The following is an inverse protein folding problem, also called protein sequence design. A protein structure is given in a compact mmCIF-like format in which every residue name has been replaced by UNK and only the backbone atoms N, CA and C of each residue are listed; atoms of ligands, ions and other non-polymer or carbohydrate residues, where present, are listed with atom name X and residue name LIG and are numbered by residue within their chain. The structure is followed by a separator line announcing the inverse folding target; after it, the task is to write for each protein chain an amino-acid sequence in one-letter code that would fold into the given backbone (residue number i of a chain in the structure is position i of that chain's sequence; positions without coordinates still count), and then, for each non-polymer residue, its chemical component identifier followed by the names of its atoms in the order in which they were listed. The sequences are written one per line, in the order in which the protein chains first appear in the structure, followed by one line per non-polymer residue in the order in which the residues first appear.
data_IF_612471407010
#
_entry.id   IF_612471407010
#
_cell.length_a   1.000
_cell.length_b   1.000
_cell.length_c   1.000
_cell.angle_alpha   90.00
_cell.angle_beta   90.00
_cell.angle_gamma   90.00
#
_symmetry.space_group_name_H-M   'P 1'
#
loop_
_entity.id
_entity.type
_entity.pdbx_description
1 polymer ?
#
# COMPACT_ATOMS: atom_id res chain seq x y z
N UNK A 1 23.48 -1.88 2.59
CA UNK A 1 21.80 -1.16 2.92
C UNK A 1 21.17 -0.75 1.52
N UNK A 2 22.37 0.37 1.06
CA UNK A 2 22.10 1.31 -0.05
C UNK A 2 21.91 1.07 -1.06
N UNK A 3 23.54 0.13 -1.64
CA UNK A 3 23.81 -0.96 -2.69
C UNK A 3 22.60 -1.64 -2.82
N UNK A 4 22.48 -2.54 -2.38
CA UNK A 4 21.00 -3.63 -1.96
C UNK A 4 19.87 -2.86 -2.18
N UNK A 5 19.38 -1.59 -1.90
CA UNK A 5 18.00 -1.55 -2.56
C UNK A 5 18.28 -0.51 -3.64
N UNK A 6 19.21 0.06 -3.88
CA UNK A 6 19.17 1.03 -5.10
C UNK A 6 19.70 -0.22 -7.03
N UNK A 7 20.02 -1.73 -6.22
CA UNK A 7 20.09 -2.38 -7.56
C UNK A 7 18.61 -3.06 -7.31
N UNK A 8 17.76 -3.30 -6.04
CA UNK A 8 16.68 -3.74 -5.97
C UNK A 8 15.53 -2.57 -7.12
N UNK A 9 15.66 -1.54 -6.46
CA UNK A 9 15.00 -0.30 -7.38
C UNK A 9 15.67 -0.25 -8.62
N UNK A 10 16.63 -0.77 -9.60
CA UNK A 10 16.90 -0.30 -10.60
C UNK A 10 16.22 -1.47 -11.13
N UNK A 11 16.42 -3.14 -10.56
CA UNK A 11 15.44 -4.19 -11.29
C UNK A 11 14.00 -3.84 -10.91
N UNK A 12 13.36 -3.23 -10.55
CA UNK A 12 11.75 -2.39 -10.80
C UNK A 12 11.76 -1.43 -12.00
N UNK A 13 13.11 -0.85 -12.07
CA UNK A 13 12.86 0.11 -13.17
C UNK A 13 13.36 -0.96 -14.52
N UNK A 14 14.05 -1.22 -14.78
CA UNK A 14 14.22 -1.86 -15.56
C UNK A 14 13.58 -3.39 -16.53
N UNK A 15 13.15 -3.80 -15.36
CA UNK A 15 11.76 -5.13 -15.54
C UNK A 15 11.16 -4.73 -17.03
N UNK A 16 10.65 -6.05 -17.16
CA UNK A 16 10.08 -6.28 -18.59
C UNK A 16 9.47 -7.97 -19.10
N UNK A 17 8.69 -8.17 -19.64
CA UNK A 17 8.04 -9.54 -19.79
C UNK A 17 9.31 -10.48 -19.84
N UNK A 18 9.73 -10.07 -20.51
CA UNK A 18 11.18 -11.29 -20.51
C UNK A 18 11.86 -11.39 -19.25
N UNK A 19 12.19 -10.48 -18.83
CA UNK A 19 12.80 -10.19 -17.49
C UNK A 19 12.25 -9.34 -16.38
N UNK A 20 11.38 -9.94 -15.95
CA UNK A 20 10.27 -9.96 -14.69
C UNK A 20 11.24 -8.58 -13.49
N UNK A 21 12.23 -8.49 -13.55
CA UNK A 21 13.39 -8.22 -12.45
C UNK A 21 13.11 -9.37 -11.45
N UNK A 22 14.25 -9.59 -10.76
CA UNK A 22 14.67 -9.74 -9.85
C UNK A 22 14.77 -9.37 -8.12
N UNK A 23 14.10 -8.64 -8.20
CA UNK A 23 13.90 -7.56 -6.95
C UNK A 23 13.64 -8.12 -5.33
N UNK A 24 13.31 -9.27 -5.28
CA UNK A 24 12.93 -9.84 -4.56
C UNK A 24 13.99 -10.61 -3.78
N UNK A 25 15.27 -11.11 -4.87
CA UNK A 25 16.22 -11.32 -4.28
C UNK A 25 17.38 -10.25 -3.47
N UNK A 26 16.94 -9.25 -3.79
CA UNK A 26 17.51 -7.64 -3.24
C UNK A 26 16.99 -7.48 -2.31
N UNK A 27 15.41 -7.41 -1.90
CA UNK A 27 14.63 -7.52 -0.39
C UNK A 27 15.10 -8.67 0.76
N UNK A 28 15.21 -9.78 -0.12
CA UNK A 28 15.46 -10.60 0.71
C UNK A 28 17.08 -10.50 1.23
N UNK A 29 18.42 -10.13 0.55
CA UNK A 29 19.59 -9.85 0.64
C UNK A 29 19.47 -8.62 1.22
N UNK A 30 18.77 -7.73 1.45
CA UNK A 30 18.36 -6.73 2.52
C UNK A 30 18.31 -6.92 3.96
N UNK A 31 17.26 -8.17 3.80
CA UNK A 31 16.97 -8.60 5.49
C UNK A 31 18.27 -9.42 5.98
N UNK A 32 18.99 -9.83 4.94
CA UNK A 32 19.98 -11.06 5.33
C UNK A 32 21.03 -10.14 5.81
N UNK A 33 21.62 -8.71 5.47
CA UNK A 33 22.79 -7.81 5.46
C UNK A 33 22.50 -7.30 6.45
N UNK A 34 21.14 -7.20 7.20
CA UNK A 34 20.56 -6.40 8.38
C UNK A 34 20.67 -7.68 9.83
N UNK A 35 21.30 -8.77 9.42
CA UNK A 35 21.64 -9.76 10.58
C UNK A 35 20.13 -10.01 11.00
N UNK A 36 19.14 -10.45 10.11
CA UNK A 36 17.78 -10.86 10.12
C UNK A 36 18.00 -12.21 9.33
N UNK A 37 18.31 -13.30 10.60
CA UNK A 37 17.94 -14.69 10.16
C UNK A 37 16.94 -14.86 9.53
N UNK A 38 16.04 -14.52 8.92
CA UNK A 38 14.74 -15.00 8.03
C UNK A 38 14.63 -14.34 6.86
N UNK A 39 14.86 -14.95 5.64
CA UNK A 39 14.53 -14.57 4.22
C UNK A 39 12.99 -13.68 3.85
N UNK A 40 12.67 -13.61 4.84
CA UNK A 40 10.90 -13.12 4.68
C UNK A 40 11.31 -11.41 4.60
N UNK A 41 10.50 -10.42 3.76
CA UNK A 41 10.16 -9.10 3.14
C UNK A 41 9.82 -8.33 4.38
N UNK A 42 8.70 -9.64 4.98
CA UNK A 42 8.29 -9.11 6.25
C UNK A 42 8.94 -9.23 7.76
N UNK A 43 9.81 -9.64 7.75
CA UNK A 43 10.83 -9.78 8.62
C UNK A 43 11.43 -8.44 8.72
N UNK A 44 11.84 -7.52 8.15
CA UNK A 44 12.69 -6.28 7.47
C UNK A 44 11.47 -5.34 8.35
N UNK A 45 10.29 -5.21 8.18
CA UNK A 45 8.48 -4.68 8.98
C UNK A 45 8.98 -4.78 10.52
N UNK A 46 9.22 -6.41 11.01
CA UNK A 46 9.02 -6.71 12.11
C UNK A 46 10.09 -6.06 12.99
N UNK A 47 11.24 -6.20 12.42
CA UNK A 47 12.64 -6.09 12.75
C UNK A 47 13.03 -4.63 12.59
N UNK A 48 12.85 -3.21 11.86
CA UNK A 48 12.51 -2.59 12.30
C UNK A 48 11.73 -2.10 13.10
N UNK A 49 10.44 -2.59 13.16
CA UNK A 49 9.66 -2.31 14.61
C UNK A 49 10.57 -2.55 16.26
N UNK A 50 11.11 -3.62 15.91
CA UNK A 50 11.45 -4.54 16.97
C UNK A 50 12.91 -3.72 17.67
N UNK A 51 13.76 -3.00 16.60
CA UNK A 51 14.35 -2.32 16.58
C UNK A 51 14.23 -0.73 17.68
N UNK A 52 12.98 -0.20 17.00
CA UNK A 52 12.81 1.26 17.34
C UNK A 52 12.13 0.89 18.80
N UNK A 53 10.85 -0.57 19.18
CA UNK A 53 10.88 -0.51 20.66
C UNK A 53 11.75 -0.42 21.54
N UNK A 54 13.16 -1.04 21.09
CA UNK A 54 14.48 -1.64 22.02
C UNK A 54 14.86 -0.26 22.28
N UNK A 55 14.79 1.05 21.34
CA UNK A 55 15.16 2.28 21.82
C UNK A 55 14.40 2.53 22.87
N UNK A 56 13.09 2.38 22.54
CA UNK A 56 12.17 3.18 23.67
C UNK A 56 11.81 2.30 24.96
N UNK A 57 12.21 0.98 25.46
CA UNK A 57 12.41 0.46 26.44
C UNK A 57 13.51 0.37 27.80
N UNK A 58 14.57 0.94 26.91
CA UNK A 58 16.16 1.69 28.03
C UNK A 58 15.89 2.52 28.78
N UNK A 59 14.57 3.41 28.27
CA UNK A 59 14.30 4.53 29.10
C UNK A 59 13.97 4.78 30.53
N UNK A 60 14.02 3.59 31.30
CA UNK A 60 12.94 3.60 32.45
C UNK A 60 13.84 2.64 33.56
N UNK A 61 14.33 3.55 34.41
CA UNK A 61 14.59 3.13 36.06
C UNK A 61 16.11 2.72 36.11
N UNK A 62 17.10 3.21 36.81
CA UNK A 62 18.13 3.06 37.70
C UNK A 62 19.07 4.00 38.27
N UNK A 63 18.47 4.73 39.23
CA UNK A 63 19.27 5.17 40.49
C UNK A 63 20.70 5.87 40.49
N UNK A 64 19.98 7.36 41.09
CA UNK A 64 20.76 7.80 42.26
C UNK A 64 22.34 8.50 41.14
N UNK A 65 22.92 10.03 42.07
CA UNK A 65 23.30 11.24 41.32
C UNK A 65 25.11 10.92 41.07
N UNK A 66 25.79 11.30 40.19
CA UNK A 66 26.65 11.93 40.71
C UNK A 66 27.34 12.37 39.26
N UNK A 67 28.04 13.29 39.23
CA UNK A 67 28.86 14.17 38.39
C UNK A 67 29.51 13.78 37.19
N UNK A 68 28.90 14.42 35.56
CA UNK A 68 29.89 15.06 35.08
C UNK A 68 29.02 15.24 33.53
N UNK A 69 29.11 16.38 32.64
CA UNK A 69 28.02 16.35 31.31
C UNK A 69 29.03 15.44 29.89
N UNK A 70 28.28 14.54 29.63
CA UNK A 70 28.51 13.81 28.51
C UNK A 70 26.91 14.06 27.36
N UNK A 71 28.14 14.47 26.38
CA UNK A 71 26.78 14.84 25.00
C UNK A 71 25.70 13.78 25.29
N UNK A 72 24.55 14.35 25.12
CA UNK A 72 23.58 13.82 25.12
C UNK A 72 23.34 13.41 23.72
N UNK A 73 23.60 12.22 23.08
CA UNK A 73 23.18 11.73 21.66
C UNK A 73 21.74 11.41 22.33
N UNK A 74 20.38 12.28 21.03
CA UNK A 74 18.89 11.66 21.83
C UNK A 74 18.89 10.62 21.00
N UNK A 75 18.56 9.84 21.34
CA UNK A 75 18.17 8.30 20.83
C UNK A 75 17.15 8.53 19.67
N UNK A 76 17.84 8.48 18.44
CA UNK A 76 17.03 8.05 17.15
C UNK A 76 15.69 7.39 17.29
N UNK A 77 14.43 7.82 17.57
CA UNK A 77 13.18 7.37 17.28
C UNK A 77 13.39 6.38 15.91
N UNK A 78 13.79 5.37 15.96
CA UNK A 78 13.01 4.62 14.46
C UNK A 78 11.85 4.48 14.64
N UNK A 79 11.34 5.58 13.85
CA UNK A 79 10.03 5.56 13.15
C UNK A 79 9.45 4.62 12.64
N UNK A 80 8.31 3.82 12.76
CA UNK A 80 7.77 2.80 12.13
C UNK A 80 7.54 3.18 9.95
N UNK A 81 7.46 2.41 10.12
CA UNK A 81 7.93 2.55 8.26
C UNK A 81 6.56 3.16 7.96
N UNK A 82 5.15 3.15 8.08
CA UNK A 82 4.54 3.94 7.88
C UNK A 82 3.31 4.50 8.92
N UNK A 83 4.49 4.69 9.57
CA UNK A 83 4.03 6.48 10.75
C UNK A 83 3.56 7.55 9.79
N UNK A 84 2.43 7.68 9.94
CA UNK A 84 1.96 8.90 10.08
C UNK A 84 2.03 10.08 10.81
N UNK A 85 2.99 10.97 10.81
CA UNK A 85 3.55 11.61 12.74
C UNK A 85 2.47 12.01 13.52
N UNK A 86 0.88 11.44 13.40
CA UNK A 86 -0.42 12.53 13.65
C UNK A 86 -1.13 12.11 14.32
N UNK A 87 -1.17 10.47 14.82
CA UNK A 87 -2.58 10.51 15.76
C UNK A 87 -2.62 10.97 16.91
N UNK A 88 -4.01 11.17 16.67
CA UNK A 88 -4.19 11.70 17.86
C UNK A 88 -4.26 11.15 19.11
N UNK A 89 -4.46 9.81 19.16
CA UNK A 89 -3.97 9.19 20.38
C UNK A 89 -3.24 7.80 20.63
N UNK A 90 -2.72 6.93 21.19
CA UNK A 90 -1.24 6.12 20.98
C UNK A 90 -2.13 4.85 20.47
N UNK A 91 -2.70 5.28 19.37
CA UNK A 91 -3.32 3.69 18.39
C UNK A 91 -2.45 3.09 17.90
N UNK A 92 -3.05 1.88 17.20
CA UNK A 92 -2.32 0.67 16.72
C UNK A 92 -1.67 1.38 15.22
N UNK A 93 -0.74 0.95 14.96
CA UNK A 93 0.44 1.60 13.58
C UNK A 93 -0.13 0.98 12.20
N UNK A 94 0.11 1.29 11.15
CA UNK A 94 -0.88 0.55 10.04
C UNK A 94 0.56 -0.40 10.15
N UNK A 95 1.76 -0.49 10.42
CA UNK A 95 3.12 -1.12 10.16
C UNK A 95 2.27 -2.82 11.61
N UNK A 96 1.41 -2.89 12.53
CA UNK A 96 1.34 -3.14 12.76
C UNK A 96 -0.19 -4.30 12.89
N UNK A 97 -1.27 -3.66 12.02
CA UNK A 97 -2.05 -3.95 10.99
C UNK A 97 -1.94 -4.97 9.81
N UNK A 98 -1.11 -4.25 9.20
CA UNK A 98 -0.18 -4.89 7.84
C UNK A 98 0.36 -6.86 8.30
N UNK A 99 0.60 -6.40 9.58
CA UNK A 99 1.53 -7.76 9.72
C UNK A 99 0.85 -8.87 10.71
N UNK A 100 -0.26 -8.37 11.59
CA UNK A 100 -1.58 -8.92 11.66
C UNK A 100 -2.27 -9.37 10.74
N UNK A 101 -2.75 -8.83 10.06
CA UNK A 101 -3.26 -8.85 8.86
C UNK A 101 -2.66 -10.40 7.79
N UNK A 102 -1.25 -10.20 7.35
CA UNK A 102 -1.04 -11.07 7.06
C UNK A 102 -0.86 -12.49 8.01
N UNK A 103 -0.52 -12.44 9.28
CA UNK A 103 -0.63 -13.31 10.16
C UNK A 103 -2.02 -14.33 9.99
N UNK A 104 -2.98 -13.54 9.60
CA UNK A 104 -4.53 -13.74 9.61
C UNK A 104 -4.74 -14.23 8.43
N UNK A 105 -4.00 -13.89 7.01
CA UNK A 105 -4.31 -14.43 5.93
C UNK A 105 -3.84 -15.82 5.82
N UNK A 106 -2.13 -16.01 6.19
CA UNK A 106 -1.66 -17.57 6.97
C UNK A 106 -2.35 -18.60 7.29
N UNK A 107 -3.20 -18.21 8.37
CA UNK A 107 -3.97 -18.70 8.80
C UNK A 107 -5.20 -19.27 7.95
N UNK A 108 -5.56 -18.53 7.35
CA UNK A 108 -7.18 -18.36 6.78
C UNK A 108 -6.55 -19.33 5.63
N UNK A 109 -5.59 -19.63 5.01
CA UNK A 109 -5.02 -20.56 4.12
C UNK A 109 -5.08 -21.62 4.35
N UNK A 110 -4.93 -21.93 6.13
CA UNK A 110 -4.42 -23.40 6.34
C UNK A 110 -6.13 -23.88 6.79
N UNK A 111 -7.27 -23.04 6.90
CA UNK A 111 -8.20 -23.30 7.34
C UNK A 111 -8.96 -24.58 6.47
N UNK A 112 -9.00 -26.09 6.96
CA UNK A 112 -10.14 -27.08 6.38
C UNK A 112 -11.35 -27.20 6.98
N UNK A 113 -12.07 -27.26 8.11
CA UNK A 113 -12.76 -27.53 8.68
C UNK A 113 -14.12 -26.46 8.69
N UNK A 114 -15.25 -26.09 8.90
CA UNK A 114 -15.93 -25.31 9.10
C UNK A 114 -15.69 -24.56 10.40
N UNK A 115 -15.61 -25.14 11.18
CA UNK A 115 -15.27 -25.08 12.60
C UNK A 115 -14.01 -23.99 12.71
N UNK A 116 -12.63 -24.09 11.50
CA UNK A 116 -11.89 -23.15 11.51
C UNK A 116 -12.23 -21.92 10.36
N UNK A 117 -13.46 -22.06 9.61
CA UNK A 117 -13.93 -20.67 9.18
C UNK A 117 -14.60 -19.76 10.23
N UNK A 118 -15.63 -20.38 10.68
CA UNK A 118 -16.24 -19.47 12.07
C UNK A 118 -14.88 -18.81 13.10
N UNK A 119 -14.01 -19.24 13.25
CA UNK A 119 -13.08 -18.93 13.88
C UNK A 119 -12.45 -17.88 13.12
N UNK A 120 -11.91 -17.83 12.34
CA UNK A 120 -11.23 -16.93 11.12
C UNK A 120 -12.60 -15.72 10.69
N UNK A 121 -13.76 -16.19 10.47
CA UNK A 121 -14.94 -14.87 10.66
C UNK A 121 -14.67 -14.18 11.75
N UNK A 122 -14.23 -14.22 12.88
CA UNK A 122 -14.42 -13.47 13.72
C UNK A 122 -13.15 -12.70 14.16
N UNK A 123 -11.97 -13.17 13.47
CA UNK A 123 -11.02 -12.59 13.29
C UNK A 123 -10.75 -11.76 12.41
N UNK A 124 -11.84 -11.87 11.32
CA UNK A 124 -11.66 -10.98 10.19
C UNK A 124 -12.36 -9.58 10.43
N UNK A 125 -13.82 -9.90 11.31
CA UNK A 125 -14.21 -8.87 11.65
C UNK A 125 -13.99 -7.77 12.54
N UNK A 126 -13.21 -8.32 13.74
CA UNK A 126 -12.10 -8.04 14.63
C UNK A 126 -11.01 -6.72 13.64
N UNK A 127 -10.28 -7.40 12.68
CA UNK A 127 -9.35 -7.42 12.12
C UNK A 127 -10.14 -5.78 11.27
N UNK A 128 -11.02 -5.88 10.73
CA UNK A 128 -12.20 -4.65 10.05
C UNK A 128 -12.49 -3.79 10.70
N UNK A 129 -12.64 -3.89 11.80
CA UNK A 129 -12.91 -2.69 12.86
C UNK A 129 -11.79 -2.34 13.74
N UNK A 130 -10.19 -3.08 13.49
CA UNK A 130 -9.38 -2.30 13.83
C UNK A 130 -8.49 -1.74 13.06
N UNK A 131 -8.88 -1.70 11.27
CA UNK A 131 -8.31 -1.43 10.29
C UNK A 131 -9.03 0.08 10.03
N UNK A 132 -10.55 -0.06 10.72
CA UNK A 132 -11.58 1.35 10.27
C UNK A 132 -11.05 1.81 11.43
N UNK A 133 -11.20 1.83 12.76
CA UNK A 133 -10.23 2.46 13.85
C UNK A 133 -9.20 3.69 13.58
N UNK A 134 -7.95 2.51 12.78
CA UNK A 134 -7.13 3.51 12.12
C UNK A 134 -7.60 4.31 10.98
N UNK A 135 -8.42 4.23 10.56
CA UNK A 135 -8.73 5.01 9.66
C UNK A 135 -9.20 6.34 9.86
N UNK A 136 -10.24 6.17 11.09
CA UNK A 136 -11.19 7.15 11.72
C UNK A 136 -10.46 8.06 12.80
N UNK A 137 -9.12 7.85 13.12
CA UNK A 137 -8.12 8.27 13.96
C UNK A 137 -7.15 8.98 13.62
N UNK A 138 -7.10 9.06 11.99
CA UNK A 138 -6.21 10.22 11.53
C UNK A 138 -6.30 11.61 11.66
N UNK A 139 -5.19 12.42 11.80
CA UNK A 139 -5.87 14.34 11.58
C UNK A 139 -6.27 14.28 10.61
N UNK A 140 -6.82 15.59 10.20
CA UNK A 140 -7.86 15.75 9.07
C UNK A 140 -6.45 15.87 8.08
N UNK A 141 -5.25 17.04 8.38
CA UNK A 141 -4.04 17.38 7.84
C UNK A 141 -3.38 16.44 7.12
N UNK A 142 -4.02 15.02 7.30
CA UNK A 142 -3.09 13.69 6.81
C UNK A 142 -4.41 12.74 5.70
N UNK A 143 -5.39 13.19 6.00
CA UNK A 143 -6.07 12.28 5.29
C UNK A 143 -6.36 12.94 3.66
N UNK A 144 -7.30 12.11 2.63
CA UNK A 144 -7.22 13.06 1.27
C UNK A 144 -8.48 14.13 1.57
N UNK A 145 -8.30 14.83 1.02
CA UNK A 145 -9.35 16.07 0.12
C UNK A 145 -9.61 15.93 -0.94
N UNK A 146 -11.14 15.88 -1.59
CA UNK A 146 -11.57 15.75 -2.93
C UNK A 146 -11.76 17.18 -3.35
N UNK A 147 -10.57 17.55 -4.30
CA UNK A 147 -10.51 18.99 -4.75
C UNK A 147 -11.17 19.38 -6.03
N UNK A 148 -11.74 18.06 -6.88
CA UNK A 148 -12.50 18.50 -8.42
C UNK A 148 -13.02 16.81 -8.37
N UNK A 149 -13.95 17.03 -9.66
CA UNK A 149 -14.50 15.50 -10.12
C UNK A 149 -14.31 15.54 -11.44
N UNK A 150 -13.99 14.51 -11.82
CA UNK A 150 -13.76 14.16 -13.38
C UNK A 150 -15.72 13.87 -14.15
N UNK A 151 -15.86 14.37 -14.76
CA UNK A 151 -17.38 14.59 -15.25
C UNK A 151 -17.66 13.52 -16.25
N UNK A 152 -18.85 12.54 -15.88
CA UNK A 152 -19.20 11.62 -16.59
C UNK A 152 -19.55 11.54 -18.42
N UNK A 153 -18.28 11.18 -19.28
CA UNK A 153 -18.87 11.69 -20.41
C UNK A 153 -19.61 10.45 -21.19
N UNK A 154 -20.78 10.02 -21.26
CA UNK A 154 -21.66 9.05 -22.37
C UNK A 154 -21.16 8.76 -23.34
N UNK A 155 -19.89 9.30 -24.14
CA UNK A 155 -19.40 9.26 -25.35
C UNK A 155 -18.14 8.13 -25.25
N UNK A 156 -17.07 8.03 -24.19
CA UNK A 156 -16.01 7.39 -24.20
C UNK A 156 -16.20 5.88 -23.99
N UNK A 157 -15.83 4.82 -24.76
CA UNK A 157 -16.14 3.55 -24.45
C UNK A 157 -14.55 2.95 -23.30
N UNK A 158 -13.80 3.65 -23.25
CA UNK A 158 -12.90 3.58 -22.14
C UNK A 158 -12.21 4.82 -21.72
N UNK A 159 -11.86 4.79 -20.45
CA UNK A 159 -11.49 6.13 -19.42
C UNK A 159 -9.92 6.01 -19.79
N UNK A 160 -9.70 7.27 -19.97
CA UNK A 160 -8.60 7.59 -20.20
C UNK A 160 -7.21 7.21 -19.05
N UNK A 161 -6.45 7.33 -18.79
CA UNK A 161 -5.48 7.24 -17.42
C UNK A 161 -5.30 8.79 -16.91
N UNK A 162 -5.85 8.86 -15.40
CA UNK A 162 -6.09 10.16 -14.84
C UNK A 162 -7.73 10.52 -15.06
N UNK A 163 -8.17 10.49 -15.84
CA UNK A 163 -9.43 10.55 -15.99
C UNK A 163 -11.04 10.02 -15.95
N UNK A 164 -10.54 9.08 -14.80
CA UNK A 164 -11.36 8.26 -14.45
C UNK A 164 -12.69 9.07 -13.65
N UNK A 165 -13.88 8.75 -14.29
CA UNK A 165 -15.59 9.57 -13.73
C UNK A 165 -15.33 9.60 -12.47
N UNK A 166 -15.64 11.03 -11.46
CA UNK A 166 -15.39 10.31 -9.86
C UNK A 166 -14.59 11.69 -9.76
N UNK A 167 -14.16 11.54 -8.06
CA UNK A 167 -13.30 11.88 -7.15
C UNK A 167 -12.31 12.23 -7.31
N UNK A 168 -11.59 13.83 -7.91
CA UNK A 168 -9.92 13.75 -7.45
C UNK A 168 -9.56 14.38 -6.23
N UNK A 169 -8.78 13.51 -6.04
CA UNK A 169 -7.90 14.00 -4.15
C UNK A 169 -6.86 14.58 -3.93
N UNK A 170 -6.66 15.18 -3.29
CA UNK A 170 -5.19 16.33 -2.87
C UNK A 170 -4.71 14.97 -1.61
N UNK A 171 -3.29 15.29 -1.68
CA UNK A 171 -2.46 14.87 -0.07
C UNK A 171 -1.51 16.05 0.17
N UNK A 172 -1.28 15.75 1.78
CA UNK A 172 0.03 16.43 2.10
C UNK A 172 1.14 16.17 1.12
N UNK A 173 1.35 15.28 0.87
CA UNK A 173 2.51 14.26 -0.15
C UNK A 173 2.50 13.00 -0.75
N UNK A 174 3.23 12.49 -1.28
CA UNK A 174 3.04 11.41 -2.14
C UNK A 174 3.79 10.50 -1.15
N UNK A 175 3.88 10.78 -0.28
CA UNK A 175 4.38 9.60 0.97
C UNK A 175 3.11 9.19 1.74
N UNK A 176 2.24 10.74 2.32
CA UNK A 176 0.47 10.09 2.43
C UNK A 176 -0.42 9.62 1.72
N UNK A 177 0.02 9.94 0.21
CA UNK A 177 -0.71 9.02 -0.51
C UNK A 177 -0.50 7.88 -0.92
N UNK A 178 0.74 7.65 -0.79
CA UNK A 178 1.23 6.07 -0.58
C UNK A 178 0.66 5.38 0.43
N UNK A 179 0.92 6.10 1.92
CA UNK A 179 0.00 5.56 2.24
C UNK A 179 -1.20 5.11 3.01
N UNK A 180 -1.89 5.91 2.18
CA UNK A 180 -3.83 5.30 2.11
C UNK A 180 -3.68 4.93 1.41
N UNK A 181 -3.00 4.61 0.18
CA UNK A 181 -2.89 3.27 -0.80
C UNK A 181 -2.53 1.68 -0.45
N UNK A 182 -1.71 1.61 0.64
CA UNK A 182 -0.76 0.49 1.21
C UNK A 182 -2.01 0.12 2.68
N UNK A 183 -3.42 1.25 3.06
CA UNK A 183 -3.65 0.65 4.03
C UNK A 183 -5.46 0.54 2.88
N UNK A 184 -5.85 0.94 1.75
CA UNK A 184 -6.59 0.27 0.81
C UNK A 184 -6.41 -0.49 0.13
N UNK A 185 -5.69 -1.22 -0.07
CA UNK A 185 -4.59 -2.52 -0.17
C UNK A 185 -5.64 -3.54 0.55
N UNK A 186 -4.67 -3.13 2.05
CA UNK A 186 -5.16 -4.01 2.82
C UNK A 186 -6.01 -4.48 3.48
N UNK A 187 -7.16 -3.38 3.08
CA UNK A 187 -8.78 -3.32 3.48
C UNK A 187 -8.97 -4.22 2.43
N UNK A 188 -8.77 -4.34 0.90
CA UNK A 188 -9.41 -5.25 0.16
C UNK A 188 -8.54 -6.33 -0.13
N UNK A 189 -7.84 -6.70 0.22
CA UNK A 189 -6.94 -7.87 0.44
C UNK A 189 -7.60 -8.56 2.13
N UNK A 190 -7.81 -8.17 3.02
CA UNK A 190 -9.04 -8.51 3.92
C UNK A 190 -10.29 -8.95 3.66
N UNK A 191 -10.92 -7.89 2.59
CA UNK A 191 -12.52 -8.32 2.10
C UNK A 191 -12.18 -9.57 1.15
N UNK A 192 -11.21 -9.70 0.17
CA UNK A 192 -10.76 -10.59 -0.71
C UNK A 192 -11.14 -12.29 0.71
N UNK A 193 -9.99 -12.12 1.54
CA UNK A 193 -10.34 -12.92 2.99
C UNK A 193 -11.73 -13.23 3.20
N UNK A 194 -12.23 -12.48 4.07
CA UNK A 194 -13.78 -12.45 3.82
C UNK A 194 -15.05 -12.94 2.87
N UNK A 195 -14.40 -12.93 1.71
CA UNK A 195 -15.58 -13.47 0.46
C UNK A 195 -14.91 -14.74 0.58
N UNK A 196 -13.68 -14.85 0.42
CA UNK A 196 -13.42 -16.86 0.78
C UNK A 196 -14.53 -17.78 2.22
N UNK A 197 -14.06 -16.47 3.19
CA UNK A 197 -14.56 -17.09 4.27
C UNK A 197 -15.98 -17.31 4.72
N UNK A 198 -16.90 -16.21 4.16
CA UNK A 198 -18.03 -16.41 4.02
C UNK A 198 -18.80 -16.98 3.05
N UNK A 199 -18.16 -17.32 1.81
CA UNK A 199 -18.71 -18.70 0.89
C UNK A 199 -18.40 -19.95 1.79
N UNK A 200 -17.36 -19.83 2.60
CA UNK A 200 -16.79 -21.45 2.76
C UNK A 200 -18.28 -21.62 4.14
N UNK A 201 -19.08 -20.49 5.03
CA UNK A 201 -19.67 -20.32 5.50
C UNK A 201 -21.28 -20.13 4.91
N UNK A 202 -21.56 -20.14 3.83
CA UNK A 202 -22.84 -20.36 3.28
C UNK A 202 -23.52 -19.06 3.32
N UNK A 203 -22.78 -17.86 3.56
CA UNK A 203 -23.55 -16.40 4.00
C UNK A 203 -23.62 -15.62 2.95
N UNK A 204 -24.63 -15.63 2.09
CA UNK A 204 -24.45 -14.90 0.97
C UNK A 204 -24.89 -13.26 0.91
N UNK A 205 -25.58 -12.79 1.98
CA UNK A 205 -26.15 -11.81 1.83
C UNK A 205 -24.65 -10.50 2.10
N UNK A 206 -24.01 -11.62 2.82
CA UNK A 206 -22.69 -10.71 3.05
C UNK A 206 -21.51 -10.42 2.45
N UNK A 207 -21.61 -11.11 1.27
CA UNK A 207 -20.81 -10.62 0.42
C UNK A 207 -21.35 -10.04 -0.57
N UNK A 208 -22.22 -9.51 -1.51
CA UNK A 208 -22.89 -8.47 -1.82
C UNK A 208 -22.36 -6.99 -1.04
N UNK A 209 -22.51 -7.25 0.18
CA UNK A 209 -21.75 -5.44 1.21
C UNK A 209 -20.34 -5.46 0.74
N UNK A 210 -19.71 -6.48 1.20
CA UNK A 210 -18.24 -6.81 0.89
C UNK A 210 -18.24 -6.02 -0.46
N UNK A 211 -18.30 -6.30 -1.91
CA UNK A 211 -18.40 -5.99 -3.13
C UNK A 211 -18.66 -4.42 -2.86
N UNK A 212 -19.46 -4.20 -2.45
CA UNK A 212 -19.80 -2.46 -3.08
C UNK A 212 -18.57 -1.40 -1.67
N UNK A 213 -18.69 -2.19 -0.67
CA UNK A 213 -17.36 -1.45 0.22
C UNK A 213 -15.99 -1.58 -0.76
N UNK A 214 -15.44 -2.74 -1.30
CA UNK A 214 -14.36 -2.87 -2.10
C UNK A 214 -14.45 -2.11 -3.18
N UNK A 215 -15.41 -1.79 -3.73
CA UNK A 215 -15.94 -0.80 -5.27
C UNK A 215 -15.81 0.22 -4.24
N UNK A 216 -16.38 0.94 -3.48
CA UNK A 216 -15.56 2.22 -3.12
C UNK A 216 -14.45 2.61 -2.48
N UNK A 217 -13.73 1.33 -1.79
CA UNK A 217 -12.33 1.25 -1.57
C UNK A 217 -11.48 1.29 -3.03
N UNK A 218 -11.94 1.09 -4.05
CA UNK A 218 -11.10 0.97 -5.32
C UNK A 218 -11.49 2.46 -6.14
N UNK A 219 -12.39 2.96 -5.87
CA UNK A 219 -12.88 4.58 -6.33
C UNK A 219 -11.83 5.20 -5.10
N UNK A 220 -11.71 5.18 -4.23
CA UNK A 220 -10.69 6.28 -3.39
C UNK A 220 -9.33 5.67 -3.61
N UNK A 221 -8.83 4.80 -4.44
CA UNK A 221 -7.78 4.54 -4.41
C UNK A 221 -7.02 5.31 -6.25
N UNK A 222 -8.95 4.96 -6.97
CA UNK A 222 -8.03 5.90 -8.19
C UNK A 222 -8.32 7.02 -8.00
N UNK A 223 -9.11 7.68 -6.93
CA UNK A 223 -9.18 9.44 -6.73
C UNK A 223 -7.91 9.64 -6.64
N UNK A 224 -6.92 8.86 -5.93
CA UNK A 224 -5.45 9.24 -5.74
C UNK A 224 -4.38 9.34 -7.16
N UNK A 225 -5.14 8.66 -8.05
CA UNK A 225 -3.83 8.35 -9.41
C UNK A 225 -3.86 9.90 -10.11
N UNK A 226 -4.48 11.24 -10.25
CA UNK A 226 -3.84 12.06 -10.35
C UNK A 226 -2.91 13.04 -10.00
N UNK A 227 -3.27 12.27 -8.20
CA UNK A 227 -2.11 13.35 -7.38
C UNK A 227 -0.86 12.55 -7.67
N UNK A 228 -0.88 11.40 -7.80
CA UNK A 228 0.77 10.63 -8.07
C UNK A 228 1.59 10.94 -9.51
N UNK A 229 0.30 10.49 -10.49
CA UNK A 229 1.11 10.67 -12.23
C UNK A 229 1.25 12.07 -12.96
N UNK A 230 0.58 13.20 -12.05
CA UNK A 230 0.61 14.08 -12.92
C UNK A 230 1.62 15.92 -11.61
N UNK A 231 2.43 16.85 -12.97
CA UNK A 231 3.27 16.99 -12.42
C UNK A 231 2.28 18.26 -11.50
N UNK A 232 1.60 19.02 -11.60
CA UNK A 232 0.59 19.92 -11.29
C UNK A 232 -0.66 19.38 -11.22
N UNK A 233 -1.06 19.02 -9.56
CA UNK A 233 -2.78 19.02 -10.03
C UNK A 233 -3.56 20.25 -9.90
N UNK A 234 -3.39 21.27 -9.76
CA UNK A 234 -4.04 22.77 -10.58
C UNK A 234 -4.22 22.71 -12.10
N UNK A 235 -3.22 22.24 -12.69
CA UNK A 235 -3.39 22.51 -13.94
C UNK A 235 -3.78 21.71 -14.62
N UNK A 236 -3.88 20.07 -14.11
CA UNK A 236 -4.60 19.35 -14.75
C UNK A 236 -5.95 19.40 -14.16
N UNK A 237 -6.20 19.90 -13.34
CA UNK A 237 -7.90 20.06 -12.86
C UNK A 237 -8.44 21.41 -14.09
N UNK A 238 -7.67 22.57 -14.09
CA UNK A 238 -7.65 23.50 -15.60
C UNK A 238 -8.17 22.55 -16.85
N UNK A 239 -7.23 21.53 -16.90
CA UNK A 239 -7.53 20.79 -18.49
C UNK A 239 -8.36 19.78 -18.34
N UNK A 240 -9.36 19.54 -17.27
CA UNK A 240 -10.33 18.43 -17.27
C UNK A 240 -11.50 18.64 -18.33
N UNK A 241 -11.52 19.79 -18.63
CA UNK A 241 -12.53 20.18 -19.56
C UNK A 241 -12.23 20.61 -20.70
N UNK A 242 -10.95 20.36 -21.38
CA UNK A 242 -10.55 20.10 -22.47
C UNK A 242 -9.50 19.41 -23.17
N UNK A 243 -9.45 18.70 -22.24
CA UNK A 243 -8.19 17.08 -22.28
C UNK A 243 -8.78 15.93 -21.79
N UNK A 244 -8.53 14.73 -22.46
CA UNK A 244 -8.73 13.17 -22.26
C UNK A 244 -7.25 12.86 -21.90
N UNK A 245 -6.13 13.39 -21.86
CA UNK A 245 -4.83 12.73 -21.43
C UNK A 245 -4.22 13.73 -20.59
N UNK A 246 -3.02 12.88 -19.61
CA UNK A 246 -1.85 13.83 -18.82
C UNK A 246 -1.33 14.56 -20.13
N UNK A 247 -0.97 15.48 -19.53
CA UNK A 247 -0.45 16.28 -20.72
C UNK A 247 1.34 16.54 -20.08
N UNK A 248 1.19 16.77 -18.74
CA UNK A 248 2.55 16.59 -18.02
C UNK A 248 2.86 16.05 -16.97
N UNK A 249 3.38 14.46 -17.50
CA UNK A 249 3.57 13.88 -16.20
C UNK A 249 4.29 13.83 -14.87
N UNK A 250 4.25 13.61 -13.85
CA UNK A 250 5.02 14.31 -12.42
C UNK A 250 5.93 12.86 -12.63
N UNK A 251 6.44 13.02 -11.40
CA UNK A 251 7.87 12.34 -11.04
C UNK A 251 7.38 10.83 -11.15
N UNK A 252 8.86 10.11 -11.39
CA UNK A 252 8.38 8.76 -11.78
C UNK A 252 7.95 7.92 -10.27
N UNK A 253 8.42 8.74 -9.18
CA UNK A 253 8.26 7.95 -7.57
C UNK A 253 7.07 7.70 -7.60
N UNK A 254 5.82 8.72 -8.02
CA UNK A 254 4.52 8.29 -8.12
C UNK A 254 3.51 7.33 -8.87
N UNK A 255 4.62 7.43 -9.68
CA UNK A 255 4.07 5.85 -10.73
C UNK A 255 4.84 4.59 -9.48
N UNK A 256 6.04 4.69 -9.58
CA UNK A 256 6.11 3.36 -8.46
C UNK A 256 5.37 3.44 -7.37
N UNK A 257 5.09 4.59 -6.37
CA UNK A 257 4.34 4.44 -5.10
C UNK A 257 2.89 3.50 -5.82
N UNK A 258 2.30 3.93 -7.04
CA UNK A 258 1.13 3.22 -7.39
C UNK A 258 1.33 1.63 -8.05
N UNK A 259 2.83 1.45 -8.48
CA UNK A 259 2.61 0.23 -9.08
C UNK A 259 2.02 -0.96 -8.24
N UNK A 260 2.03 -1.21 -7.19
CA UNK A 260 1.82 -2.60 -6.18
C UNK A 260 0.44 -2.46 -5.71
N UNK A 261 -0.23 -1.25 -5.51
CA UNK A 261 -1.78 -0.99 -4.89
C UNK A 261 -2.67 -1.65 -6.30
N UNK A 262 -2.56 -0.65 -7.51
CA UNK A 262 -3.16 -1.13 -8.56
C UNK A 262 -2.79 -2.37 -9.16
N UNK A 263 -1.99 -3.11 -8.93
CA UNK A 263 -1.83 -4.33 -9.20
C UNK A 263 -2.59 -5.40 -8.79
N UNK A 264 -2.40 -5.78 -7.25
CA UNK A 264 -3.63 -6.17 -6.38
C UNK A 264 -4.65 -5.68 -6.68
N UNK A 265 -5.52 -4.64 -6.58
CA UNK A 265 -6.76 -4.07 -7.01
C UNK A 265 -7.33 -4.41 -8.16
N UNK A 266 -6.43 -4.39 -9.51
CA UNK A 266 -6.60 -5.21 -10.85
C UNK A 266 -6.59 -6.46 -10.58
N UNK A 267 -6.87 -7.53 -9.71
CA UNK A 267 -6.54 -8.97 -9.53
C UNK A 267 -7.89 -9.26 -8.76
N UNK A 268 -8.26 -8.34 -8.13
CA UNK A 268 -8.93 -9.32 -7.19
C UNK A 268 -10.51 -9.49 -7.98
N UNK A 269 -11.23 -10.82 -7.81
CA UNK A 269 -11.90 -10.73 -8.28
C UNK A 269 -13.54 -10.35 -8.31
N UNK A 270 -13.80 -9.74 -6.88
CA UNK A 270 -15.00 -9.00 -6.81
C UNK A 270 -15.05 -7.46 -7.27
N UNK A 271 -14.16 -7.30 -7.65
CA UNK A 271 -14.07 -6.09 -8.63
C UNK A 271 -14.62 -5.75 -9.93
N UNK A 272 -15.84 -4.84 -10.55
CA UNK A 272 -16.02 -4.33 -11.61
C UNK A 272 -14.91 -4.93 -12.51
N UNK A 273 -15.19 -5.53 -13.56
CA UNK A 273 -14.44 -5.00 -14.75
C UNK A 273 -13.72 -4.07 -15.47
N UNK A 274 -14.48 -3.14 -15.58
CA UNK A 274 -13.95 -2.13 -16.04
C UNK A 274 -13.35 -1.09 -14.97
N UNK A 275 -13.71 -1.30 -13.80
CA UNK A 275 -12.21 -0.45 -12.60
C UNK A 275 -11.00 -1.22 -12.94
N UNK A 276 -10.86 -3.22 -12.69
CA UNK A 276 -9.49 -3.77 -12.53
C UNK A 276 -9.04 -3.01 -14.42
N UNK A 277 -9.43 -2.90 -15.62
CA UNK A 277 -9.25 -2.30 -16.62
C UNK A 277 -8.53 -1.54 -16.95
N UNK A 278 -9.22 -0.46 -16.15
CA UNK A 278 -8.54 1.09 -16.06
C UNK A 278 -7.57 0.81 -15.24
N UNK A 279 -7.37 -0.34 -14.20
CA UNK A 279 -6.14 0.04 -13.03
C UNK A 279 -4.75 -0.68 -13.94
N UNK A 280 -5.23 -1.64 -14.51
CA UNK A 280 -4.28 -2.02 -15.81
C UNK A 280 -3.96 -0.94 -16.79
N UNK A 281 -4.49 -0.15 -17.38
CA UNK A 281 -4.23 0.93 -18.56
C UNK A 281 -2.93 1.88 -17.11
N UNK A 282 -3.31 2.08 -16.11
CA UNK A 282 -2.75 2.84 -15.30
C UNK A 282 -1.29 2.49 -15.40
N UNK A 283 -1.14 0.93 -14.86
CA UNK A 283 -0.03 0.30 -14.62
C UNK A 283 0.62 0.20 -15.88
N UNK A 284 0.43 0.08 -17.01
CA UNK A 284 0.42 0.09 -18.80
C UNK A 284 1.41 1.85 -19.03
N UNK A 285 0.84 2.33 -18.61
CA UNK A 285 0.83 4.06 -18.69
C UNK A 285 2.42 4.43 -17.90
N UNK A 286 2.13 3.59 -16.56
CA UNK A 286 3.22 4.13 -15.79
C UNK A 286 4.59 3.95 -16.42
N UNK A 287 4.55 2.02 -16.57
CA UNK A 287 5.46 1.88 -17.56
C UNK A 287 6.17 2.42 -18.94
N UNK A 288 5.35 2.49 -19.43
CA UNK A 288 5.86 3.54 -20.49
C UNK A 288 5.90 5.15 -20.45
N UNK A 289 5.12 5.99 -19.67
CA UNK A 289 5.34 7.15 -19.46
C UNK A 289 6.44 7.62 -18.53
N UNK A 290 6.31 6.99 -17.09
CA UNK A 290 6.99 6.96 -16.63
C UNK A 290 8.58 6.44 -15.94
N UNK A 291 8.59 5.54 -17.13
CA UNK A 291 9.58 4.25 -17.54
C UNK A 291 9.80 3.12 -16.03
N UNK A 292 8.85 3.01 -15.78
CA UNK A 292 8.95 2.01 -14.82
C UNK A 292 8.71 0.41 -15.13
N UNK A 293 9.27 -0.20 -15.88
CA UNK A 293 9.54 -1.17 -16.57
C UNK A 293 8.62 -2.53 -16.01
N UNK A 294 8.52 -2.49 -14.69
CA UNK A 294 7.76 -3.67 -13.97
C UNK A 294 6.51 -3.59 -13.55
N UNK A 295 6.20 -1.72 -13.88
CA UNK A 295 4.59 -1.68 -13.85
C UNK A 295 4.38 -2.27 -15.01
N UNK A 296 4.60 -2.15 -16.17
CA UNK A 296 4.34 -3.00 -17.49
C UNK A 296 4.44 -4.26 -17.12
N UNK A 297 5.01 -5.24 -16.31
CA UNK A 297 4.77 -6.70 -16.43
C UNK A 297 3.71 -6.75 -15.32
N UNK A 298 3.53 -6.14 -14.71
CA UNK A 298 2.32 -6.31 -13.50
C UNK A 298 1.16 -5.86 -14.08
N UNK A 299 0.78 -5.15 -14.98
CA UNK A 299 -0.23 -4.58 -15.98
C UNK A 299 -1.06 -6.16 -16.75
N UNK A 300 0.05 -7.01 -17.24
CA UNK A 300 -0.48 -8.41 -17.80
C UNK A 300 -0.52 -9.26 -17.03
N UNK A 301 0.18 -9.67 -15.78
CA UNK A 301 -0.37 -10.60 -14.45
C UNK A 301 -1.32 -10.46 -14.06
N UNK A 302 -1.77 -11.66 -14.15
CA UNK A 302 -3.07 -12.40 -13.36
C UNK A 302 -3.23 -13.00 -11.85
N UNK A 303 -1.81 -13.11 -11.38
CA UNK A 303 -1.88 -13.54 -10.37
C UNK A 303 -1.27 -12.70 -9.13
N UNK A 304 -1.83 -12.67 -8.21
CA UNK A 304 -1.15 -11.89 -6.59
C UNK A 304 -0.03 -12.71 -6.42
N UNK A 305 1.10 -12.01 -6.17
CA UNK A 305 2.57 -13.44 -5.59
C UNK A 305 2.63 -11.85 -4.55
N UNK A 306 2.21 -12.50 -3.22
CA UNK A 306 2.00 -11.68 -1.84
C UNK A 306 3.61 -11.34 -1.30
N UNK A 307 4.60 -12.44 -1.80
CA UNK A 307 5.66 -12.58 -1.70
C UNK A 307 6.54 -11.67 -2.07
N UNK A 308 6.17 -11.35 -3.83
CA UNK A 308 6.71 -10.20 -4.68
C UNK A 308 6.28 -8.80 -3.97
N UNK A 309 5.01 -8.85 -3.57
CA UNK A 309 4.27 -7.63 -3.18
C UNK A 309 4.94 -6.77 -2.04
N UNK A 310 5.04 -7.81 -1.05
CA UNK A 310 5.70 -7.31 0.37
C UNK A 310 7.00 -6.90 0.39
N UNK A 311 7.86 -7.76 -1.06
CA UNK A 311 9.31 -7.56 -1.40
C UNK A 311 9.52 -6.44 -2.33
N UNK A 312 8.55 -5.49 -2.82
CA UNK A 312 8.29 -4.97 -3.55
C UNK A 312 7.95 -3.25 -2.36
N UNK A 313 7.04 -3.65 -1.72
CA UNK A 313 7.16 -2.43 -0.60
C UNK A 313 7.78 -2.01 0.25
N UNK A 314 8.81 -2.66 0.44
CA UNK A 314 9.42 -3.02 1.20
C UNK A 314 11.14 -2.20 0.61
N UNK A 315 10.96 -2.54 -0.71
CA UNK A 315 12.30 -1.91 -1.39
C UNK A 315 11.93 -0.09 -1.69
N UNK A 316 10.80 -0.08 -2.17
CA UNK A 316 10.34 1.08 -2.49
C UNK A 316 10.14 2.51 -0.55
N UNK A 317 10.17 1.55 0.27
CA UNK A 317 9.98 2.02 1.76
C UNK A 317 11.50 2.30 2.35
N UNK A 318 12.63 1.15 1.68
CA UNK A 318 13.93 1.13 2.59
C UNK A 318 14.31 2.69 1.76
N UNK A 319 13.79 3.31 0.66
CA UNK A 319 14.49 4.53 0.22
C UNK A 319 14.09 6.11 0.56
N UNK A 320 13.05 5.58 1.99
CA UNK A 320 12.18 6.98 2.65
C UNK A 320 13.24 6.60 4.19
N UNK A 321 14.08 5.83 4.04
CA UNK A 321 14.50 5.68 6.00
C UNK A 321 15.90 6.07 5.97
N UNK A 322 16.35 6.37 4.77
CA UNK A 322 17.52 6.91 4.59
C UNK A 322 18.47 7.79 4.44
#
# INVERSE_FOLDING_TARGET
MRLAMLLGLYQIIIANNAEPGKHDVHAKGLAALTDMGNNSPLYLLRTVRQKGLKTTRNATVGQTPSKQPTTIEKPQKIAALFSVPAVNRPDESLDDLLLSLNDLWERGNSCSTLQDYLLIKDQCNAMDQRLTRWQTSRRPEFCSTTISSVPRTQKQDKNEVGYWPGNVDTYFDLYIAHVWNVFRTARLLLIALMHRVWQACEMSADVERLSETATSIAEDMISSIPFHLVESLPDFIKDLSTSEQIKHPGRAIGGLLLTHPLHIASNLAFLPEPTKQYMRDCLSWIGSCMGIGHASVLAEAREINHDSLMSAIVIVWSGFLG
#
